data_IF_417998552485
#
_entry.id   IF_417998552485
#
_cell.length_a   1.000
_cell.length_b   1.000
_cell.length_c   1.000
_cell.angle_alpha   90.00
_cell.angle_beta   90.00
_cell.angle_gamma   90.00
#
_symmetry.space_group_name_H-M   'P 1'
#
loop_
_entity.id
_entity.type
_entity.pdbx_description
1 polymer ?
#
# COMPACT_ATOMS: atom_id res chain seq x y z
N UNK A 1 -46.21 0.66 -47.46
CA UNK A 1 -46.82 0.60 -46.29
C UNK A 1 -46.35 0.75 -45.23
N UNK A 2 -45.13 2.01 -45.58
CA UNK A 2 -44.78 2.51 -44.05
C UNK A 2 -44.74 3.84 -43.96
N UNK A 3 -45.58 4.68 -44.11
CA UNK A 3 -45.36 6.24 -44.09
C UNK A 3 -46.19 5.98 -43.22
N UNK A 4 -47.67 4.92 -42.61
CA UNK A 4 -48.45 5.53 -41.80
C UNK A 4 -47.87 5.32 -40.04
N UNK A 5 -46.98 4.46 -40.07
CA UNK A 5 -46.25 4.29 -38.41
C UNK A 5 -45.62 5.48 -38.43
N UNK A 6 -44.51 5.77 -39.41
CA UNK A 6 -44.02 7.33 -39.38
C UNK A 6 -44.71 8.59 -38.79
N UNK A 7 -46.30 8.38 -39.42
CA UNK A 7 -46.68 9.57 -39.52
C UNK A 7 -46.79 9.43 -37.60
N UNK A 8 -47.47 8.07 -37.09
CA UNK A 8 -47.90 8.36 -36.09
C UNK A 8 -46.81 8.27 -35.06
N UNK A 9 -45.48 8.37 -35.49
CA UNK A 9 -44.88 8.23 -34.28
C UNK A 9 -44.44 9.97 -34.26
N UNK A 10 -44.43 10.47 -35.85
CA UNK A 10 -43.69 11.79 -35.62
C UNK A 10 -44.92 12.66 -35.07
N UNK A 11 -46.10 12.36 -34.98
CA UNK A 11 -47.45 13.28 -34.69
C UNK A 11 -47.50 13.07 -32.70
N UNK A 12 -46.38 11.89 -32.03
CA UNK A 12 -46.61 11.63 -31.14
C UNK A 12 -45.24 12.20 -30.12
N UNK A 13 -44.06 11.65 -31.07
CA UNK A 13 -43.11 13.02 -30.85
C UNK A 13 -43.57 13.86 -30.78
N UNK A 14 -44.38 14.47 -31.78
CA UNK A 14 -44.33 16.41 -31.39
C UNK A 14 -45.37 16.73 -30.19
N UNK A 15 -46.37 15.97 -30.09
CA UNK A 15 -47.05 15.79 -29.01
C UNK A 15 -46.61 15.83 -27.69
N UNK A 16 -45.59 15.07 -27.29
CA UNK A 16 -44.76 14.43 -26.40
C UNK A 16 -43.95 16.04 -26.27
N UNK A 17 -43.35 16.40 -26.81
CA UNK A 17 -41.77 17.59 -26.97
C UNK A 17 -43.02 18.76 -26.65
N UNK A 18 -44.35 18.97 -27.22
CA UNK A 18 -44.87 20.21 -26.59
C UNK A 18 -45.44 20.04 -25.27
N UNK A 19 -46.42 18.91 -24.54
CA UNK A 19 -46.52 18.58 -23.41
C UNK A 19 -45.43 18.69 -22.31
N UNK A 20 -44.18 18.20 -22.68
CA UNK A 20 -43.05 18.58 -21.92
C UNK A 20 -42.22 19.44 -21.91
N UNK A 21 -42.40 20.46 -23.19
CA UNK A 21 -42.39 22.13 -22.61
C UNK A 21 -43.08 22.39 -22.01
N UNK A 22 -44.70 22.80 -22.05
CA UNK A 22 -45.86 23.01 -21.42
C UNK A 22 -45.25 22.96 -20.04
N UNK A 23 -45.03 21.71 -19.42
CA UNK A 23 -44.83 21.63 -17.84
C UNK A 23 -43.39 21.75 -17.27
N UNK A 24 -42.38 22.17 -18.49
CA UNK A 24 -40.94 22.72 -18.03
C UNK A 24 -41.40 24.37 -17.94
N UNK A 25 -42.06 25.21 -19.19
CA UNK A 25 -41.63 26.37 -19.08
C UNK A 25 -43.21 26.97 -18.56
N UNK A 26 -44.36 26.56 -18.77
CA UNK A 26 -45.67 27.14 -18.39
C UNK A 26 -46.01 27.87 -19.82
N UNK A 27 -47.06 28.14 -18.95
CA UNK A 27 -47.75 29.13 -20.00
C UNK A 27 -47.41 30.84 -20.76
N UNK A 28 -46.15 30.59 -20.64
CA UNK A 28 -45.00 32.08 -20.98
C UNK A 28 -44.40 31.82 -22.67
N UNK A 29 -44.90 32.38 -23.18
CA UNK A 29 -45.14 32.43 -25.10
C UNK A 29 -43.87 33.77 -25.39
N UNK A 30 -42.73 33.10 -23.82
CA UNK A 30 -41.38 34.15 -24.11
C UNK A 30 -40.48 33.84 -24.97
N UNK A 31 -40.05 34.11 -26.18
CA UNK A 31 -39.06 33.34 -27.34
C UNK A 31 -37.86 34.39 -27.10
N UNK A 32 -36.99 33.31 -25.60
CA UNK A 32 -35.88 33.53 -25.10
C UNK A 32 -35.57 31.91 -24.92
N UNK A 33 -34.96 31.25 -26.08
CA UNK A 33 -34.57 30.43 -26.01
C UNK A 33 -33.66 30.14 -24.73
N UNK A 34 -34.07 30.25 -23.53
CA UNK A 34 -32.50 30.27 -22.84
C UNK A 34 -31.72 28.78 -23.23
N UNK A 35 -30.64 28.94 -23.93
CA UNK A 35 -29.95 27.46 -24.17
C UNK A 35 -30.13 26.52 -22.70
N UNK A 36 -30.95 25.80 -23.17
CA UNK A 36 -30.71 24.52 -21.75
C UNK A 36 -29.53 24.29 -21.63
N UNK A 37 -28.45 24.71 -19.91
CA UNK A 37 -27.61 24.13 -20.49
C UNK A 37 -27.50 23.01 -19.91
N UNK A 38 -28.23 22.14 -19.73
CA UNK A 38 -28.23 20.16 -20.41
C UNK A 38 -27.53 19.60 -20.57
N UNK A 39 -26.56 19.98 -21.57
CA UNK A 39 -25.28 19.73 -22.50
C UNK A 39 -24.06 19.81 -20.76
N UNK A 40 -24.38 21.45 -20.71
CA UNK A 40 -23.32 21.39 -19.42
C UNK A 40 -23.75 20.71 -18.20
N UNK A 41 -24.64 20.45 -18.18
CA UNK A 41 -24.65 19.50 -16.58
C UNK A 41 -24.48 18.28 -16.77
N UNK A 42 -25.03 17.76 -17.97
CA UNK A 42 -24.38 16.47 -18.52
C UNK A 42 -22.78 15.94 -18.51
N UNK A 43 -22.51 17.06 -19.25
CA UNK A 43 -21.11 16.85 -18.89
C UNK A 43 -20.60 16.89 -17.51
N UNK A 44 -20.96 18.02 -17.15
CA UNK A 44 -21.03 18.24 -15.44
C UNK A 44 -20.73 16.88 -14.46
N UNK A 45 -22.11 15.96 -14.70
CA UNK A 45 -22.26 14.89 -13.99
C UNK A 45 -21.09 14.02 -14.66
N UNK A 46 -20.63 13.34 -15.71
CA UNK A 46 -19.99 12.60 -16.50
C UNK A 46 -18.25 12.97 -15.84
N UNK A 47 -18.14 14.30 -16.00
CA UNK A 47 -16.68 14.94 -15.54
C UNK A 47 -16.37 14.36 -13.68
N UNK A 48 -18.03 14.46 -12.72
CA UNK A 48 -18.29 14.01 -11.43
C UNK A 48 -17.57 12.61 -10.66
N UNK A 49 -18.45 11.80 -11.81
CA UNK A 49 -18.28 10.47 -11.97
C UNK A 49 -17.09 10.07 -12.12
N UNK A 50 -16.54 10.29 -13.22
CA UNK A 50 -15.03 10.15 -13.93
C UNK A 50 -13.95 10.18 -12.48
N UNK A 51 -14.14 11.62 -11.84
CA UNK A 51 -13.36 11.78 -10.92
C UNK A 51 -13.81 11.17 -9.73
N UNK A 52 -14.47 11.07 -9.80
CA UNK A 52 -15.09 10.28 -8.33
C UNK A 52 -14.68 8.67 -8.45
N UNK A 53 -14.78 7.91 -9.71
CA UNK A 53 -14.01 6.57 -9.71
C UNK A 53 -12.35 6.32 -9.55
N UNK A 54 -12.15 7.49 -10.23
CA UNK A 54 -10.52 8.14 -9.92
C UNK A 54 -10.30 7.90 -8.78
N UNK A 55 -10.79 8.66 -8.01
CA UNK A 55 -10.40 9.10 -5.86
C UNK A 55 -10.33 7.48 -5.70
N UNK A 56 -11.76 6.68 -5.57
CA UNK A 56 -11.67 5.86 -5.12
C UNK A 56 -10.94 4.43 -5.06
N UNK A 57 -10.42 4.41 -7.02
CA UNK A 57 -9.88 3.45 -7.76
C UNK A 57 -8.55 3.71 -7.06
N UNK A 58 -7.65 4.80 -6.94
CA UNK A 58 -6.50 4.76 -6.21
C UNK A 58 -6.12 4.93 -4.64
N UNK A 59 -7.46 5.04 -3.96
CA UNK A 59 -7.65 4.72 -2.44
C UNK A 59 -7.35 2.98 -2.27
N UNK A 60 -7.83 2.30 -3.39
CA UNK A 60 -7.95 0.72 -2.92
C UNK A 60 -6.77 0.56 -2.88
N UNK A 61 -6.02 0.52 -4.52
CA UNK A 61 -5.05 0.08 -4.67
C UNK A 61 -3.54 0.55 -3.80
N UNK A 62 -3.67 1.39 -3.25
CA UNK A 62 -2.89 2.39 -2.61
C UNK A 62 -3.05 1.35 -0.76
N UNK A 63 -4.43 0.90 -0.46
CA UNK A 63 -5.04 0.57 0.62
C UNK A 63 -4.32 -1.23 0.73
N UNK A 64 -4.29 -1.73 -0.38
CA UNK A 64 -4.41 -2.91 -1.00
C UNK A 64 -2.99 -3.11 -1.09
N UNK A 65 -1.93 -2.18 -1.53
CA UNK A 65 -0.56 -2.63 -1.70
C UNK A 65 0.26 -2.33 -0.44
N UNK A 66 -0.53 -1.25 0.84
CA UNK A 66 0.33 -1.16 2.22
C UNK A 66 0.11 -2.44 3.25
N UNK A 67 -1.44 -2.86 2.66
CA UNK A 67 -1.49 -4.40 3.43
C UNK A 67 -0.78 -5.62 2.92
N UNK A 68 -0.35 -5.38 1.83
CA UNK A 68 0.37 -6.45 1.49
C UNK A 68 1.72 -6.39 1.57
N UNK A 69 2.59 -5.12 1.89
CA UNK A 69 3.72 -4.95 2.72
C UNK A 69 4.02 -5.57 3.62
N UNK A 70 2.77 -4.98 4.65
CA UNK A 70 2.73 -5.39 5.91
C UNK A 70 2.61 -7.23 6.00
N UNK A 71 1.93 -7.53 5.16
CA UNK A 71 1.71 -9.23 5.25
C UNK A 71 3.06 -9.92 5.28
N UNK A 72 3.82 -9.58 4.23
CA UNK A 72 4.44 -10.06 3.71
C UNK A 72 5.71 -9.98 4.81
N UNK A 73 5.90 -8.61 5.16
CA UNK A 73 7.34 -7.86 6.26
C UNK A 73 6.69 -9.05 7.31
N UNK A 74 5.45 -9.03 7.51
CA UNK A 74 5.58 -10.22 8.96
C UNK A 74 5.82 -11.68 8.66
N UNK A 75 5.23 -12.01 7.17
CA UNK A 75 5.77 -13.44 7.60
C UNK A 75 6.91 -13.22 6.63
N UNK A 76 7.78 -12.52 6.45
CA UNK A 76 9.29 -12.65 6.40
C UNK A 76 10.21 -13.04 7.24
N UNK A 77 9.68 -11.74 8.54
CA UNK A 77 9.81 -11.59 10.34
C UNK A 77 10.12 -13.57 10.58
N UNK A 78 9.01 -13.80 10.77
CA UNK A 78 8.32 -15.26 11.22
C UNK A 78 9.06 -16.71 10.49
N UNK A 79 9.37 -16.29 8.79
CA UNK A 79 10.20 -17.16 8.38
C UNK A 79 11.94 -16.93 8.90
N UNK A 80 12.12 -15.87 8.86
CA UNK A 80 13.80 -15.50 8.96
C UNK A 80 13.72 -15.89 10.96
N UNK A 81 13.03 -15.99 11.72
CA UNK A 81 12.57 -16.19 12.83
C UNK A 81 12.81 -17.89 13.54
N UNK A 82 12.07 -18.01 12.45
CA UNK A 82 11.72 -19.73 12.25
C UNK A 82 13.09 -20.64 11.35
N UNK A 83 13.69 -20.07 10.72
CA UNK A 83 15.07 -20.65 10.39
C UNK A 83 15.88 -20.56 10.99
N UNK A 84 16.66 -21.37 11.24
CA UNK A 84 17.46 -22.39 12.36
C UNK A 84 18.58 -22.18 11.24
N UNK A 85 20.06 -21.59 12.18
CA UNK A 85 20.94 -21.17 11.44
C UNK A 85 21.88 -22.84 11.48
N UNK A 86 22.64 -22.71 10.07
CA UNK A 86 23.36 -23.60 9.52
C UNK A 86 25.19 -24.16 10.55
N UNK A 87 25.54 -24.91 10.53
CA UNK A 87 27.15 -25.51 11.10
C UNK A 87 27.57 -25.21 10.99
N UNK A 88 28.41 -25.41 11.96
CA UNK A 88 29.81 -24.91 12.18
C UNK A 88 31.33 -25.23 11.09
N UNK A 89 32.27 -24.67 10.89
CA UNK A 89 33.11 -24.68 9.96
C UNK A 89 34.77 -24.23 10.54
N UNK A 90 35.79 -25.14 9.88
CA UNK A 90 36.92 -25.07 10.57
C UNK A 90 37.96 -23.93 11.26
N UNK A 91 37.36 -22.53 10.77
CA UNK A 91 38.30 -21.60 10.86
C UNK A 91 37.56 -20.75 12.37
N UNK A 92 36.20 -20.76 12.25
CA UNK A 92 35.29 -20.30 13.09
C UNK A 92 34.79 -21.02 14.17
N UNK A 93 34.44 -21.22 15.62
CA UNK A 93 34.07 -21.44 16.77
C UNK A 93 32.85 -21.43 16.86
N UNK A 94 32.35 -21.93 16.42
CA UNK A 94 30.74 -21.34 17.17
C UNK A 94 31.07 -21.23 18.99
N UNK A 95 30.46 -20.02 19.26
CA UNK A 95 29.89 -20.08 20.67
C UNK A 95 28.85 -20.68 20.91
N UNK A 96 28.90 -21.79 21.59
CA UNK A 96 27.89 -22.72 22.35
C UNK A 96 26.68 -22.03 22.79
N UNK A 97 26.96 -20.63 23.28
CA UNK A 97 25.84 -19.97 24.30
C UNK A 97 25.31 -19.25 23.51
N UNK A 98 25.85 -18.94 22.26
CA UNK A 98 25.12 -17.48 21.41
C UNK A 98 24.65 -17.61 20.18
N UNK A 99 25.64 -18.89 19.67
CA UNK A 99 25.34 -19.31 18.41
C UNK A 99 26.48 -18.10 17.20
N UNK A 100 26.91 -17.43 17.74
CA UNK A 100 28.10 -16.62 16.99
C UNK A 100 29.24 -16.88 16.54
N UNK A 101 30.07 -16.12 15.26
CA UNK A 101 31.59 -17.01 15.56
C UNK A 101 32.37 -15.58 16.31
N UNK A 102 33.28 -16.63 17.00
CA UNK A 102 34.36 -15.86 17.78
C UNK A 102 35.51 -15.98 17.22
N UNK A 103 36.07 -14.76 16.84
CA UNK A 103 37.40 -14.47 15.98
C UNK A 103 38.58 -14.43 16.73
N UNK A 104 39.16 -15.88 16.77
CA UNK A 104 40.37 -15.89 17.91
C UNK A 104 41.71 -14.87 17.84
N UNK A 105 41.89 -14.25 17.07
CA UNK A 105 42.75 -13.03 16.77
C UNK A 105 42.47 -11.96 17.48
N UNK A 106 41.32 -11.11 17.49
CA UNK A 106 40.44 -9.69 17.89
C UNK A 106 39.67 -9.90 19.71
N UNK A 107 39.07 -11.38 19.81
CA UNK A 107 37.93 -12.12 20.68
C UNK A 107 36.34 -11.45 19.86
N UNK A 108 36.59 -11.16 18.68
CA UNK A 108 35.30 -10.29 18.91
C UNK A 108 34.51 -11.51 18.44
N UNK A 109 32.94 -11.65 18.29
CA UNK A 109 32.23 -12.23 18.24
C UNK A 109 31.63 -11.22 16.93
N UNK A 110 31.43 -12.11 15.67
CA UNK A 110 31.33 -12.06 14.32
C UNK A 110 30.22 -12.78 13.61
N UNK A 111 29.14 -11.55 13.07
CA UNK A 111 27.56 -12.72 12.75
C UNK A 111 28.23 -13.63 11.60
N UNK A 112 27.90 -14.96 11.29
CA UNK A 112 28.16 -15.68 10.21
C UNK A 112 27.26 -15.76 9.15
N UNK A 113 26.22 -14.94 9.12
CA UNK A 113 25.73 -14.05 7.80
C UNK A 113 25.94 -13.23 6.75
N UNK A 114 26.53 -11.91 7.80
CA UNK A 114 26.81 -10.63 7.31
C UNK A 114 28.47 -10.50 7.72
N UNK A 115 29.34 -11.04 8.09
CA UNK A 115 30.57 -11.31 8.32
C UNK A 115 30.89 -9.64 9.26
N UNK A 116 29.94 -8.90 10.23
CA UNK A 116 30.26 -7.80 10.94
C UNK A 116 30.40 -8.08 11.95
N UNK A 117 30.45 -7.00 12.59
CA UNK A 117 30.88 -7.56 13.98
C UNK A 117 29.51 -7.15 15.13
N UNK A 118 29.63 -8.55 15.59
CA UNK A 118 28.92 -8.46 17.26
C UNK A 118 29.17 -7.69 18.30
N UNK A 119 28.26 -6.64 18.44
CA UNK A 119 28.16 -6.35 19.86
C UNK A 119 27.92 -7.29 20.72
N UNK A 120 28.46 -7.65 21.66
CA UNK A 120 28.69 -8.87 22.84
C UNK A 120 27.18 -8.50 23.91
N UNK A 121 27.31 -7.46 23.93
CA UNK A 121 26.28 -6.65 24.94
C UNK A 121 24.99 -6.57 24.88
N UNK A 122 24.76 -6.41 23.09
CA UNK A 122 23.57 -6.91 22.73
C UNK A 122 23.04 -7.77 22.20
N UNK A 123 24.27 -8.30 21.50
CA UNK A 123 24.03 -9.09 20.39
C UNK A 123 23.59 -8.75 18.91
N UNK A 124 23.45 -7.38 18.73
CA UNK A 124 23.43 -7.10 17.80
C UNK A 124 24.86 -6.57 16.79
N UNK A 125 23.76 -6.66 15.60
CA UNK A 125 25.66 -5.71 14.48
C UNK A 125 25.21 -5.01 14.12
N UNK A 126 26.65 -4.07 13.51
CA UNK A 126 26.66 -2.79 13.41
C UNK A 126 27.32 -2.91 11.78
N UNK A 127 26.58 -2.46 11.00
CA UNK A 127 26.74 -2.18 9.96
C UNK A 127 27.83 -0.65 9.71
N UNK A 128 28.58 -0.34 8.44
CA UNK A 128 29.00 0.96 8.38
C UNK A 128 28.77 2.21 8.42
N UNK A 129 27.56 2.25 8.28
CA UNK A 129 26.39 3.44 8.44
C UNK A 129 26.18 3.90 10.12
N UNK A 130 26.51 2.76 10.66
CA UNK A 130 25.98 2.87 12.58
C UNK A 130 25.27 2.26 12.83
N UNK A 131 24.27 1.69 11.72
CA UNK A 131 22.98 1.25 12.18
C UNK A 131 23.02 -0.46 12.87
N UNK A 132 22.06 -0.43 13.64
CA UNK A 132 22.22 -1.73 14.32
C UNK A 132 21.39 -2.75 13.27
N UNK A 133 21.46 -3.73 13.17
CA UNK A 133 21.04 -5.20 12.02
C UNK A 133 21.45 -6.59 13.50
N UNK A 134 19.29 -7.19 13.13
CA UNK A 134 19.74 -8.31 13.97
C UNK A 134 19.93 -9.91 12.92
N UNK A 135 21.18 -10.06 13.29
CA UNK A 135 22.04 -10.92 12.77
C UNK A 135 20.79 -12.16 12.30
N UNK A 136 20.20 -12.50 13.11
CA UNK A 136 18.87 -13.96 12.65
C UNK A 136 18.14 -13.16 11.72
N UNK A 137 17.68 -12.14 11.50
CA UNK A 137 16.38 -11.81 10.31
C UNK A 137 17.18 -11.08 9.22
N UNK A 138 18.60 -10.31 9.38
CA UNK A 138 18.62 -9.09 8.96
C UNK A 138 18.07 -7.74 8.69
N UNK A 139 17.42 -7.58 9.56
CA UNK A 139 16.28 -6.54 9.61
C UNK A 139 16.82 -5.46 10.22
N UNK A 140 16.43 -4.50 10.63
CA UNK A 140 17.30 -2.66 11.59
C UNK A 140 16.60 -2.96 12.43
N UNK A 141 17.45 -2.89 13.76
CA UNK A 141 16.99 -2.65 15.03
C UNK A 141 16.66 -1.15 15.27
N UNK A 142 15.53 -1.06 16.10
CA UNK A 142 15.74 0.65 16.52
C UNK A 142 16.26 0.47 17.88
N UNK A 143 17.58 0.26 18.67
CA UNK A 143 18.04 0.21 20.24
C UNK A 143 16.81 1.45 20.92
N UNK A 144 16.43 1.46 20.86
CA UNK A 144 15.54 2.49 22.04
C UNK A 144 14.07 2.02 21.52
N UNK A 145 13.59 0.90 21.21
CA UNK A 145 12.16 0.41 21.13
C UNK A 145 12.19 -0.78 21.18
N UNK A 146 13.40 -1.44 20.35
CA UNK A 146 13.13 -2.58 20.00
C UNK A 146 12.52 -2.89 18.68
N UNK A 147 12.07 -2.25 18.26
CA UNK A 147 11.28 -2.69 16.58
C UNK A 147 12.42 -3.14 15.70
N UNK A 148 12.30 -3.99 14.76
CA UNK A 148 12.99 -4.37 13.44
C UNK A 148 11.67 -3.74 12.17
N UNK A 149 12.67 -3.21 11.71
CA UNK A 149 12.31 -2.41 10.06
C UNK A 149 13.23 -3.65 9.15
N UNK A 150 11.67 -3.92 8.35
CA UNK A 150 12.76 -4.66 7.06
C UNK A 150 13.22 -3.38 6.18
N UNK A 151 14.60 -3.93 5.87
CA UNK A 151 14.86 -3.08 4.68
C UNK A 151 14.94 -2.74 3.40
N UNK A 152 13.66 -3.85 3.32
CA UNK A 152 13.46 -4.10 1.87
C UNK A 152 11.69 -3.33 1.57
N UNK A 153 11.22 -3.50 2.36
CA UNK A 153 9.85 -2.74 2.25
C UNK A 153 9.96 -1.63 3.33
N UNK A 154 10.99 -1.11 4.20
CA UNK A 154 10.63 -0.18 5.18
C UNK A 154 9.56 -0.44 6.12
N UNK A 155 9.01 -1.17 6.41
CA UNK A 155 7.76 -1.97 7.64
C UNK A 155 8.70 -2.32 8.76
N UNK A 156 8.02 -1.79 9.62
CA UNK A 156 8.41 -1.94 11.13
C UNK A 156 7.59 -2.50 11.55
N UNK A 157 8.01 -3.60 12.45
CA UNK A 157 7.09 -4.98 13.20
C UNK A 157 7.89 -4.84 14.21
N UNK A 158 7.10 -4.75 15.42
CA UNK A 158 7.59 -5.47 17.03
C UNK A 158 7.55 -6.95 17.05
N UNK A 159 8.62 -7.31 17.27
CA UNK A 159 8.81 -8.59 17.41
C UNK A 159 8.25 -9.53 18.58
N UNK A 160 7.70 -9.00 19.32
CA UNK A 160 6.89 -9.87 20.49
C UNK A 160 5.77 -9.74 20.51
N UNK A 161 4.99 -8.89 19.19
CA UNK A 161 3.43 -8.96 19.27
C UNK A 161 3.38 -8.94 18.02
N UNK A 162 4.39 -9.49 17.24
CA UNK A 162 4.40 -9.40 15.15
C UNK A 162 3.52 -8.51 15.01
N UNK A 163 3.12 -7.25 15.19
CA UNK A 163 2.18 -6.43 14.73
C UNK A 163 3.16 -5.29 14.01
N UNK A 164 2.82 -4.86 13.33
CA UNK A 164 3.37 -3.51 11.99
C UNK A 164 2.98 -2.41 13.16
N UNK A 165 4.21 -1.95 13.77
CA UNK A 165 4.27 -0.12 14.49
C UNK A 165 4.13 0.42 13.24
N UNK A 166 3.20 0.97 13.37
CA UNK A 166 2.78 2.39 12.26
C UNK A 166 3.71 3.75 12.80
N UNK A 167 4.54 4.16 12.62
CA UNK A 167 5.47 5.26 12.57
C UNK A 167 4.35 6.48 12.98
N UNK A 168 3.98 6.92 13.69
CA UNK A 168 3.25 8.27 14.12
C UNK A 168 3.93 9.39 12.90
N UNK A 169 3.69 9.70 11.84
CA UNK A 169 4.64 10.24 10.83
C UNK A 169 3.65 11.84 10.67
#
# INVERSE_FOLDING_TARGET
MIDRDQILLESTRTHRERVSSALMFGALDQRRAVPTNLGRFIGSVVLAAVAGVGCLGFSFVKDQLDSRRETSAVESLTAAMAANPLPTSDTLTADEETGFLRDQSTGELIDPRTGFPVDEDTGYVRNPDGRWIDPRTGWFVDPASGYLTDPSSGVTVDPVSMRVVEEDQ
#
